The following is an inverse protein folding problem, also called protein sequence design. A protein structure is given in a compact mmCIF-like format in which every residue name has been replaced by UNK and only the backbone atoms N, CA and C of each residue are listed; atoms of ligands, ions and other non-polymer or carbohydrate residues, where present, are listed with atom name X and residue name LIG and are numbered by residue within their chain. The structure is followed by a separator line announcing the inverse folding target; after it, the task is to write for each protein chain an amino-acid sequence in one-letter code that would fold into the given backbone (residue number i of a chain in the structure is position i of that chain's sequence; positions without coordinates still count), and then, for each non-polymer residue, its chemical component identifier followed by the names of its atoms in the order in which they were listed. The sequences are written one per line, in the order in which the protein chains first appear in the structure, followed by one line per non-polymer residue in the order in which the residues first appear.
data_IF_095597191552
#
_entry.id   IF_095597191552
#
_cell.length_a   1.000
_cell.length_b   1.000
_cell.length_c   1.000
_cell.angle_alpha   90.00
_cell.angle_beta   90.00
_cell.angle_gamma   90.00
#
_symmetry.space_group_name_H-M   'P 1'
#
loop_
_entity.id
_entity.type
_entity.pdbx_description
1 polymer ?
#
# COMPACT_ATOMS: atom_id res chain seq x y z
N UNK A 1 -21.37 -15.63 3.52
CA UNK A 1 -20.93 -13.93 4.28
C UNK A 1 -19.47 -14.68 5.26
N UNK A 2 -18.20 -14.44 5.32
CA UNK A 2 -17.52 -14.55 5.92
C UNK A 2 -17.44 -14.14 7.68
N UNK A 3 -18.13 -14.74 8.56
CA UNK A 3 -18.70 -14.25 9.69
C UNK A 3 -17.32 -13.89 11.07
N UNK A 4 -16.12 -13.99 10.39
CA UNK A 4 -14.79 -13.17 11.11
C UNK A 4 -14.34 -12.19 10.08
N UNK A 5 -14.93 -11.53 9.27
CA UNK A 5 -14.33 -10.55 8.64
C UNK A 5 -15.01 -9.46 8.99
N UNK A 6 -14.63 -8.47 9.90
CA UNK A 6 -14.78 -7.10 10.12
C UNK A 6 -13.76 -5.92 10.37
N UNK A 7 -14.49 -4.99 10.65
CA UNK A 7 -13.53 -3.83 10.37
C UNK A 7 -12.31 -3.99 10.99
N UNK A 8 -12.29 -4.31 12.01
CA UNK A 8 -10.61 -4.53 13.25
C UNK A 8 -9.67 -5.82 12.73
N UNK A 9 -10.50 -6.73 12.11
CA UNK A 9 -9.68 -7.98 11.37
C UNK A 9 -8.71 -7.15 10.11
N UNK A 10 -10.10 -6.52 9.35
CA UNK A 10 -9.49 -5.98 8.08
C UNK A 10 -8.56 -4.99 8.25
N UNK A 11 -8.21 -4.02 9.40
CA UNK A 11 -7.52 -3.27 9.70
C UNK A 11 -6.11 -3.72 10.17
N UNK A 12 -6.28 -5.22 10.87
CA UNK A 12 -4.97 -5.97 11.26
C UNK A 12 -4.35 -7.02 9.68
N UNK A 13 -5.38 -7.36 9.05
CA UNK A 13 -4.60 -7.57 7.67
C UNK A 13 -4.35 -6.75 6.87
N UNK A 14 -4.61 -5.63 6.96
CA UNK A 14 -3.83 -4.13 6.36
C UNK A 14 -2.31 -4.33 6.88
N UNK A 15 -2.14 -4.53 8.45
CA UNK A 15 -1.15 -4.23 8.38
C UNK A 15 -0.61 -5.29 8.57
N UNK A 16 -0.66 -6.47 8.33
CA UNK A 16 0.21 -7.54 8.05
C UNK A 16 0.50 -7.76 6.75
N UNK A 17 -0.26 -7.27 5.49
CA UNK A 17 -0.14 -7.53 4.36
C UNK A 17 1.05 -6.27 4.01
N UNK A 18 1.25 -5.02 4.66
CA UNK A 18 2.08 -4.55 4.31
C UNK A 18 3.80 -4.50 4.99
N UNK A 19 3.70 -5.25 6.48
CA UNK A 19 4.50 -5.76 7.08
C UNK A 19 4.91 -6.38 7.92
N UNK A 20 3.94 -7.75 7.83
CA UNK A 20 3.45 -9.04 8.59
C UNK A 20 4.56 -9.82 8.78
N UNK A 21 5.10 -10.26 9.44
CA UNK A 21 5.24 -11.50 9.58
C UNK A 21 4.66 -12.52 10.50
N UNK A 22 4.80 -14.03 10.64
CA UNK A 22 3.97 -15.23 11.10
C UNK A 22 5.30 -15.80 11.22
N UNK A 23 5.92 -16.32 12.69
CA UNK A 23 6.84 -16.78 13.00
C UNK A 23 5.57 -18.57 13.77
N UNK A 24 6.29 -19.21 13.52
CA UNK A 24 5.77 -20.54 14.28
C UNK A 24 6.36 -21.16 15.30
N UNK A 25 7.98 -20.72 15.39
CA UNK A 25 8.71 -21.71 16.10
C UNK A 25 9.69 -20.36 17.00
N UNK A 26 10.13 -20.60 18.15
CA UNK A 26 10.34 -21.92 18.89
C UNK A 26 8.68 -21.82 19.60
N UNK A 27 7.84 -20.18 19.76
CA UNK A 27 6.42 -20.24 19.59
C UNK A 27 6.23 -19.44 18.74
N UNK A 28 4.40 -19.50 18.58
CA UNK A 28 3.52 -19.12 17.61
C UNK A 28 3.64 -17.39 17.94
N UNK A 29 4.51 -16.58 16.66
CA UNK A 29 4.50 -14.65 17.18
C UNK A 29 3.84 -14.49 15.56
N UNK A 30 3.10 -13.10 15.97
CA UNK A 30 2.69 -12.23 14.91
C UNK A 30 3.28 -10.83 15.34
N UNK A 31 4.56 -10.64 14.29
CA UNK A 31 5.42 -9.65 14.23
C UNK A 31 4.77 -8.46 13.25
N UNK A 32 4.55 -6.90 13.49
CA UNK A 32 4.03 -6.15 12.83
C UNK A 32 5.52 -4.49 12.74
N UNK A 33 6.37 -5.01 11.96
CA UNK A 33 7.50 -3.84 11.48
C UNK A 33 6.66 -2.57 11.39
N UNK A 34 6.70 -1.41 12.29
CA UNK A 34 6.51 0.00 11.36
C UNK A 34 7.85 0.77 11.27
N UNK A 35 8.66 0.74 10.07
CA UNK A 35 9.29 0.98 9.80
C UNK A 35 9.94 3.08 9.98
N UNK A 36 10.57 3.52 10.81
CA UNK A 36 10.79 4.67 11.21
C UNK A 36 10.41 5.67 10.21
N UNK A 37 11.34 5.38 8.46
CA UNK A 37 10.95 5.95 8.21
C UNK A 37 9.83 6.04 6.75
N UNK A 38 8.70 5.47 7.40
CA UNK A 38 7.48 5.01 6.52
C UNK A 38 6.61 5.84 7.56
N UNK A 39 6.80 6.06 9.06
CA UNK A 39 6.07 6.50 10.24
C UNK A 39 5.88 8.42 10.44
N UNK A 40 7.41 8.75 9.56
CA UNK A 40 7.37 9.95 9.38
C UNK A 40 6.06 10.51 8.52
N UNK A 41 5.87 11.63 9.01
CA UNK A 41 4.35 12.41 8.17
C UNK A 41 5.16 13.90 8.34
N UNK A 42 5.01 14.72 7.67
CA UNK A 42 5.04 16.41 7.68
C UNK A 42 3.37 16.83 6.50
N UNK A 43 2.85 17.78 7.47
CA UNK A 43 1.73 18.99 6.83
C UNK A 43 2.58 19.70 5.77
N UNK A 44 1.60 20.56 5.58
CA UNK A 44 2.55 21.79 4.66
C UNK A 44 3.04 22.99 5.56
N UNK A 45 2.55 23.01 7.06
CA UNK A 45 3.67 23.71 7.97
C UNK A 45 3.62 23.31 9.49
N UNK A 46 3.91 21.65 9.65
CA UNK A 46 4.42 20.89 10.87
C UNK A 46 4.64 20.15 10.60
N UNK A 47 5.38 19.55 10.89
CA UNK A 47 6.76 18.18 11.48
C UNK A 47 6.14 17.46 12.12
N UNK A 48 5.79 16.05 11.90
CA UNK A 48 5.29 15.03 13.04
C UNK A 48 5.72 14.30 13.28
N UNK A 49 7.02 14.25 12.99
CA UNK A 49 8.27 12.89 12.83
C UNK A 49 8.45 13.19 14.30
N UNK A 50 8.22 12.82 15.39
CA UNK A 50 8.94 13.21 16.65
C UNK A 50 9.05 11.65 16.87
N UNK A 51 10.35 10.95 17.40
CA UNK A 51 9.73 9.61 17.91
C UNK A 51 8.68 9.11 18.82
N UNK A 52 8.60 10.15 19.86
CA UNK A 52 7.57 10.41 20.55
C UNK A 52 6.30 10.02 20.11
N UNK A 53 6.23 10.50 19.28
CA UNK A 53 4.64 10.65 18.57
C UNK A 53 4.10 9.54 17.73
N UNK A 54 5.60 9.05 17.13
CA UNK A 54 5.72 7.99 16.09
C UNK A 54 4.85 6.46 17.05
N UNK A 55 6.06 6.58 18.34
CA UNK A 55 5.30 5.47 19.70
C UNK A 55 4.42 5.66 19.87
N UNK A 56 3.72 6.61 20.17
CA UNK A 56 2.64 6.97 20.75
C UNK A 56 1.48 7.06 19.43
N UNK A 57 1.58 6.54 18.05
CA UNK A 57 0.64 6.30 17.20
C UNK A 57 0.44 4.45 17.27
N UNK A 58 1.97 4.15 17.46
CA UNK A 58 1.90 2.40 18.05
C UNK A 58 1.41 2.04 18.51
N UNK A 59 1.42 2.83 19.99
CA UNK A 59 0.46 2.15 20.85
C UNK A 59 -0.57 2.25 20.74
N UNK A 60 -1.68 3.04 20.12
CA UNK A 60 -3.04 3.23 19.66
C UNK A 60 -3.24 2.02 19.10
N UNK A 61 -2.46 1.93 17.76
CA UNK A 61 -2.19 0.77 17.12
C UNK A 61 -2.51 -0.49 18.03
N UNK A 62 -1.72 -0.80 18.99
CA UNK A 62 -1.39 -2.22 19.47
C UNK A 62 -3.11 -1.67 20.74
N UNK A 63 -3.45 -1.39 21.12
CA UNK A 63 -4.26 -1.16 22.22
C UNK A 63 -5.95 -1.62 21.37
N UNK A 64 -6.25 -1.18 19.89
CA UNK A 64 -6.83 -1.36 18.96
C UNK A 64 -7.03 -2.61 19.06
N UNK A 65 -5.86 -3.24 18.83
CA UNK A 65 -5.83 -4.29 18.27
C UNK A 65 -5.47 -5.70 19.55
N UNK A 66 -5.37 -4.91 20.76
CA UNK A 66 -5.62 -5.88 22.19
C UNK A 66 -7.02 -6.61 22.02
N UNK A 67 -7.98 -6.21 22.07
CA UNK A 67 -9.37 -6.17 21.99
C UNK A 67 -10.02 -7.39 20.96
N UNK A 68 -8.99 -7.07 19.68
CA UNK A 68 -8.88 -8.66 18.88
C UNK A 68 -8.09 -9.43 18.93
N UNK A 69 -7.07 -9.93 19.45
CA UNK A 69 -6.44 -10.97 19.76
C UNK A 69 -6.41 -11.43 21.49
N UNK A 70 -7.01 -10.83 22.41
CA UNK A 70 -6.66 -11.56 23.58
C UNK A 70 -5.81 -11.88 24.36
N UNK A 71 -4.40 -11.09 23.80
CA UNK A 71 -3.89 -11.80 24.44
C UNK A 71 -2.51 -10.36 23.99
N UNK A 72 -1.47 -10.22 25.23
CA UNK A 72 -0.78 -9.58 25.59
C UNK A 72 0.06 -8.35 24.30
N UNK A 73 0.54 -7.66 23.80
CA UNK A 73 1.28 -7.22 22.71
C UNK A 73 2.75 -6.48 23.08
N UNK A 74 3.69 -6.79 22.58
CA UNK A 74 4.90 -6.55 23.24
C UNK A 74 5.40 -4.77 22.00
N UNK A 75 5.48 -4.13 22.45
CA UNK A 75 6.25 -2.94 21.40
C UNK A 75 7.90 -2.65 21.81
N UNK A 76 8.54 -3.32 20.67
CA UNK A 76 9.98 -3.67 20.74
C UNK A 76 10.59 -2.56 20.09
N UNK A 77 11.48 -1.64 19.89
CA UNK A 77 12.22 -0.61 19.61
C UNK A 77 13.76 -1.55 18.46
N UNK A 78 13.87 -1.80 17.59
CA UNK A 78 15.04 -2.10 17.01
C UNK A 78 15.52 -0.75 16.78
N UNK A 79 16.48 -0.70 17.67
CA UNK A 79 18.17 0.29 17.24
C UNK A 79 18.11 1.43 16.07
N UNK A 80 16.96 2.10 16.02
CA UNK A 80 16.44 2.90 15.33
C UNK A 80 16.06 2.81 13.89
N UNK A 81 15.74 1.36 13.36
CA UNK A 81 15.45 1.39 11.95
C UNK A 81 13.82 0.90 12.52
N UNK A 82 12.96 0.43 13.12
CA UNK A 82 11.60 -0.03 13.39
C UNK A 82 10.86 0.16 14.71
N UNK A 83 10.06 0.12 14.95
CA UNK A 83 8.99 -0.10 15.94
C UNK A 83 8.39 -1.55 15.53
N UNK A 84 8.58 -2.76 16.54
CA UNK A 84 7.84 -3.46 16.09
C UNK A 84 7.00 -3.74 17.35
N UNK A 85 5.39 -4.45 16.69
CA UNK A 85 4.77 -5.14 17.55
C UNK A 85 4.39 -6.25 17.22
N UNK A 86 5.06 -7.24 18.69
CA UNK A 86 4.84 -8.58 18.95
C UNK A 86 3.82 -9.27 19.92
N UNK A 87 2.86 -9.61 19.67
CA UNK A 87 2.12 -10.35 19.57
C UNK A 87 2.38 -11.88 19.77
N UNK A 88 2.41 -12.38 20.94
CA UNK A 88 2.98 -14.06 21.54
C UNK A 88 1.91 -14.71 22.08
N UNK A 89 2.19 -16.15 21.17
CA UNK A 89 0.72 -17.09 21.32
C UNK A 89 1.27 -18.18 22.19
N UNK A 90 0.59 -18.68 23.11
CA UNK A 90 1.13 -20.05 23.89
C UNK A 90 1.28 -21.25 22.78
N UNK A 91 0.09 -20.78 22.10
CA UNK A 91 -0.40 -22.54 21.17
C UNK A 91 -0.87 -21.82 19.99
N UNK A 92 -0.81 -22.57 19.10
CA UNK A 92 -1.79 -22.30 17.66
C UNK A 92 -2.97 -21.46 17.61
N UNK A 93 -3.60 -20.80 18.02
CA UNK A 93 -5.22 -20.50 18.22
C UNK A 93 -6.03 -20.62 17.02
N UNK A 94 -7.52 -20.08 17.27
CA UNK A 94 -8.49 -20.04 16.69
C UNK A 94 -8.20 -18.85 15.43
N UNK A 95 -7.84 -17.56 16.06
CA UNK A 95 -7.21 -16.32 15.60
C UNK A 95 -5.73 -16.64 14.67
N UNK A 96 -4.98 -16.97 14.80
CA UNK A 96 -4.01 -17.45 13.99
C UNK A 96 -4.04 -18.06 12.72
N UNK A 97 -5.13 -19.09 13.05
CA UNK A 97 -5.19 -20.32 11.90
C UNK A 97 -6.28 -19.59 11.04
N UNK A 98 -7.04 -18.30 11.45
CA UNK A 98 -7.89 -17.70 10.28
C UNK A 98 -7.27 -16.63 9.55
N UNK A 99 -6.30 -16.27 10.32
CA UNK A 99 -5.21 -15.02 9.77
C UNK A 99 -4.68 -15.96 9.08
N UNK A 100 -3.88 -16.56 9.22
CA UNK A 100 -3.12 -17.77 8.19
C UNK A 100 -3.97 -17.75 6.84
N UNK A 101 -5.44 -18.70 6.88
CA UNK A 101 -6.29 -18.49 6.06
C UNK A 101 -6.32 -17.67 5.33
N UNK A 102 -7.08 -16.36 5.57
CA UNK A 102 -7.05 -15.28 4.99
C UNK A 102 -5.89 -14.63 4.32
N UNK A 103 -4.51 -15.07 4.49
CA UNK A 103 -3.23 -14.93 3.80
C UNK A 103 -2.83 -15.78 3.19
N UNK A 104 -3.82 -17.05 2.99
CA UNK A 104 -2.99 -17.94 1.77
C UNK A 104 -1.96 -18.67 2.40
N UNK A 105 -1.99 -18.89 3.61
CA UNK A 105 -0.85 -20.21 4.36
C UNK A 105 0.62 -19.15 4.52
N UNK A 106 0.95 -18.48 4.22
CA UNK A 106 1.84 -17.36 3.47
C UNK A 106 2.17 -16.95 5.21
N UNK A 107 3.52 -16.25 5.42
CA UNK A 107 4.08 -15.98 6.88
C UNK A 107 4.99 -14.82 6.59
N UNK A 108 4.95 -14.51 5.47
CA UNK A 108 5.25 -12.94 5.37
C UNK A 108 4.91 -12.51 4.16
N UNK A 109 5.10 -10.80 4.77
CA UNK A 109 4.87 -9.48 3.98
C UNK A 109 5.32 -9.94 2.19
N UNK A 110 6.59 -9.79 1.96
CA UNK A 110 6.86 -9.95 0.66
C UNK A 110 6.24 -11.16 -0.33
N UNK A 111 5.30 -11.83 0.28
CA UNK A 111 4.60 -13.09 -0.32
C UNK A 111 3.35 -12.61 -0.35
N UNK A 112 2.89 -12.20 0.81
CA UNK A 112 0.81 -11.43 0.66
C UNK A 112 0.75 -11.21 -0.31
N UNK A 113 -0.75 -10.51 -0.30
CA UNK A 113 -1.58 -10.70 -1.42
C UNK A 113 -3.02 -9.89 -0.92
N UNK A 114 -3.41 -9.02 -1.33
CA UNK A 114 -4.94 -8.64 -0.51
C UNK A 114 -5.83 -10.11 -0.84
N UNK A 115 -6.54 -10.24 0.71
CA UNK A 115 -6.84 -11.45 0.97
C UNK A 115 -8.19 -11.41 0.03
N UNK A 116 -8.38 -12.32 -1.06
CA UNK A 116 -9.23 -12.86 -1.88
C UNK A 116 -11.26 -12.15 -0.83
N UNK A 117 -11.05 -12.69 0.17
CA UNK A 117 -12.11 -11.98 0.91
C UNK A 117 -13.03 -11.09 0.90
N UNK A 118 -11.45 -10.13 1.28
CA UNK A 118 -11.96 -8.55 0.84
C UNK A 118 -12.83 -7.69 -0.27
N UNK A 119 -12.37 -8.25 -1.25
CA UNK A 119 -12.89 -8.15 -2.66
C UNK A 119 -14.16 -8.08 -2.06
N UNK A 120 -14.91 -8.91 -1.41
CA UNK A 120 -16.34 -9.53 -1.43
C UNK A 120 -16.85 -8.95 -0.14
N UNK A 121 -15.87 -7.92 0.46
CA UNK A 121 -16.36 -7.60 1.76
C UNK A 121 -17.48 -6.15 1.98
N UNK A 122 -17.66 -6.29 2.65
CA UNK A 122 -18.50 -4.56 3.39
C UNK A 122 -17.14 -3.23 2.83
N UNK A 123 -18.08 -2.09 2.85
CA UNK A 123 -16.78 -1.20 2.05
C UNK A 123 -16.37 -0.85 3.44
N UNK A 124 -16.58 -0.69 4.67
CA UNK A 124 -15.88 -0.64 5.71
C UNK A 124 -14.53 -1.50 6.26
N UNK A 125 -15.11 -2.60 6.20
CA UNK A 125 -13.90 -3.44 6.08
C UNK A 125 -12.99 -3.24 5.11
N UNK A 126 -13.24 -3.02 3.58
CA UNK A 126 -12.17 -2.88 2.45
C UNK A 126 -11.86 -1.46 3.02
N UNK A 127 -12.25 -0.48 3.50
CA UNK A 127 -11.52 0.76 3.91
C UNK A 127 -10.22 0.98 4.89
N UNK A 128 -11.02 -0.43 6.03
CA UNK A 128 -10.04 -0.55 7.34
C UNK A 128 -8.53 -1.12 6.98
N UNK A 129 -8.82 -2.21 5.84
CA UNK A 129 -7.88 -2.87 5.38
C UNK A 129 -6.89 -1.97 4.77
N UNK A 130 -7.08 -1.08 3.90
CA UNK A 130 -6.26 0.26 3.19
C UNK A 130 -5.87 1.15 4.03
N UNK A 131 -6.45 1.17 5.30
CA UNK A 131 -5.74 2.30 6.55
C UNK A 131 -5.18 1.64 7.39
N UNK A 132 -5.27 0.46 7.72
CA UNK A 132 -4.10 -0.55 8.13
C UNK A 132 -2.51 -0.55 7.58
N UNK A 133 -2.93 -0.92 6.12
CA UNK A 133 -1.77 -1.46 5.10
C UNK A 133 -1.04 0.38 5.52
N UNK A 134 -1.59 1.40 5.26
CA UNK A 134 -1.01 3.13 5.34
C UNK A 134 -0.39 3.83 6.32
N UNK A 135 -1.09 3.28 7.30
CA UNK A 135 -0.69 3.09 8.98
C UNK A 135 1.03 2.76 8.80
N UNK A 136 1.44 1.43 8.82
CA UNK A 136 2.77 0.63 8.07
C UNK A 136 2.85 1.17 7.02
N UNK A 137 2.48 1.50 5.42
CA UNK A 137 3.43 1.59 4.84
C UNK A 137 2.96 3.07 3.67
N UNK A 138 2.35 3.48 4.22
CA UNK A 138 2.07 5.13 3.99
C UNK A 138 3.01 6.14 4.36
N UNK A 139 3.28 6.88 3.09
CA UNK A 139 3.88 7.97 3.11
C UNK A 139 3.38 9.28 2.85
N UNK A 140 3.38 10.43 3.77
CA UNK A 140 2.42 11.51 3.63
C UNK A 140 3.63 13.01 3.70
N UNK A 141 3.95 13.68 2.44
CA UNK A 141 4.73 14.63 3.24
C UNK A 141 4.67 15.64 1.63
N UNK A 142 4.70 17.20 2.03
CA UNK A 142 5.10 17.92 0.99
C UNK A 142 5.98 17.50 -0.29
N UNK A 143 7.22 16.76 -0.10
CA UNK A 143 7.90 15.84 -1.14
C UNK A 143 7.32 15.01 -2.32
N UNK A 144 6.01 14.67 -1.95
CA UNK A 144 5.50 13.37 -2.26
C UNK A 144 4.56 14.30 -3.74
N UNK A 145 4.64 15.78 -3.57
CA UNK A 145 4.18 15.96 -5.07
C UNK A 145 3.95 15.84 -6.32
N UNK A 146 3.17 15.88 -6.92
CA UNK A 146 3.35 16.02 -8.61
C UNK A 146 3.91 16.87 -9.41
N UNK A 147 4.20 17.03 -10.91
CA UNK A 147 4.56 17.90 -10.99
C UNK A 147 3.65 19.29 -11.56
N UNK A 148 1.96 19.27 -11.44
CA UNK A 148 1.42 20.07 -11.19
C UNK A 148 1.26 20.83 -9.71
N UNK A 149 2.39 20.37 -8.58
CA UNK A 149 1.92 20.98 -7.70
C UNK A 149 1.13 20.10 -6.56
N UNK A 150 0.26 19.09 -6.75
CA UNK A 150 -0.35 18.68 -6.01
C UNK A 150 -0.15 17.42 -5.00
N UNK A 151 -0.36 17.32 -3.99
CA UNK A 151 0.04 16.23 -2.74
C UNK A 151 -0.17 15.09 -3.00
N UNK A 152 0.21 13.91 -2.60
CA UNK A 152 -0.08 12.82 -2.47
C UNK A 152 0.17 11.87 -1.30
N UNK A 153 -0.34 10.85 -1.16
CA UNK A 153 0.24 9.77 -0.11
C UNK A 153 0.73 8.97 -1.14
N UNK A 154 1.79 8.29 -0.76
CA UNK A 154 2.23 7.05 -1.66
C UNK A 154 2.17 5.94 -0.56
N UNK A 155 1.53 4.65 -1.07
CA UNK A 155 1.84 3.45 -0.59
C UNK A 155 2.62 3.09 -0.87
N UNK A 156 3.68 2.74 -0.29
CA UNK A 156 4.93 1.85 -0.85
C UNK A 156 4.89 0.63 -0.41
N UNK A 157 5.52 -0.41 -1.84
CA UNK A 157 5.46 -1.76 -1.38
C UNK A 157 6.79 -2.33 -1.50
N UNK A 158 6.96 -3.27 -1.30
CA UNK A 158 8.49 -3.16 -1.30
C UNK A 158 8.75 -4.03 -2.56
N UNK A 159 10.06 -4.14 -3.10
CA UNK A 159 10.48 -4.49 -4.36
C UNK A 159 10.14 -6.22 -4.63
N UNK A 160 10.22 -7.00 -2.91
CA UNK A 160 9.52 -8.25 -3.69
C UNK A 160 8.41 -8.95 -4.05
N UNK A 161 7.31 -7.55 -3.78
CA UNK A 161 6.11 -8.14 -3.59
C UNK A 161 5.91 -7.57 -4.81
N UNK A 162 5.44 -8.07 -6.46
CA UNK A 162 4.94 -7.13 -7.31
C UNK A 162 3.80 -7.21 -7.38
N UNK A 163 3.03 -8.17 -7.33
CA UNK A 163 1.23 -8.28 -7.86
C UNK A 163 0.66 -7.53 -6.23
N UNK A 164 1.16 -6.93 -5.85
CA UNK A 164 0.70 -6.55 -4.36
C UNK A 164 0.23 -4.94 -4.90
N UNK A 165 1.01 -4.09 -5.59
CA UNK A 165 0.45 -2.59 -5.98
C UNK A 165 -0.63 -2.89 -7.16
N UNK A 166 -0.95 -3.73 -7.73
CA UNK A 166 -2.25 -4.19 -8.71
C UNK A 166 -3.34 -4.48 -7.93
N UNK A 167 -3.27 -5.41 -6.88
CA UNK A 167 -3.97 -5.61 -6.04
C UNK A 167 -4.75 -4.34 -5.29
N UNK A 168 -3.96 -3.97 -4.45
CA UNK A 168 -4.11 -2.38 -4.24
C UNK A 168 -4.89 -1.43 -4.69
N UNK A 169 -4.42 -1.14 -5.67
CA UNK A 169 -4.87 -0.33 -7.39
C UNK A 169 -6.50 -1.13 -7.58
N UNK A 170 -6.49 -2.10 -7.62
CA UNK A 170 -8.17 -2.55 -7.98
C UNK A 170 -8.86 -2.31 -6.72
N UNK A 171 -8.82 -2.42 -5.16
CA UNK A 171 -9.33 -2.57 -4.35
C UNK A 171 -9.23 -1.06 -4.16
N UNK A 172 -8.49 -0.09 -4.46
CA UNK A 172 -8.72 1.28 -4.31
C UNK A 172 -10.02 2.22 -5.39
N UNK A 173 -9.45 1.54 -6.58
CA UNK A 173 -10.38 2.16 -7.27
C UNK A 173 -11.99 1.59 -7.66
N UNK A 174 -11.99 0.35 -8.07
CA UNK A 174 -12.85 -0.66 -7.98
C UNK A 174 -14.00 -1.04 -6.83
N UNK A 175 -13.28 -0.70 -5.82
CA UNK A 175 -14.14 -1.18 -4.69
C UNK A 175 -14.41 0.00 -3.99
N UNK A 176 -12.98 0.95 -3.63
CA UNK A 176 -13.49 1.81 -3.04
C UNK A 176 -13.66 3.44 -3.51
N UNK A 177 -13.70 3.51 -4.45
CA UNK A 177 -13.83 4.84 -5.69
C UNK A 177 -12.90 5.75 -5.04
N UNK A 178 -11.70 5.40 -4.96
CA UNK A 178 -10.41 6.42 -4.66
C UNK A 178 -10.02 5.86 -6.03
N UNK A 179 -9.52 7.29 -6.45
CA UNK A 179 -8.14 7.29 -7.43
C UNK A 179 -6.95 7.10 -7.82
N UNK A 180 -6.52 6.11 -8.12
CA UNK A 180 -5.05 5.93 -8.20
C UNK A 180 -4.74 6.40 -9.30
N UNK A 181 -3.94 7.54 -10.02
CA UNK A 181 -3.59 8.43 -11.38
C UNK A 181 -2.19 7.47 -11.59
N UNK A 182 -1.11 6.73 -11.00
CA UNK A 182 0.00 5.96 -11.55
C UNK A 182 -0.22 5.06 -10.68
N UNK A 183 0.73 3.85 -10.88
CA UNK A 183 1.57 3.47 -10.04
C UNK A 183 3.14 3.40 -10.64
N UNK A 184 3.98 3.56 -9.77
CA UNK A 184 5.72 3.81 -9.66
C UNK A 184 6.05 2.82 -9.54
N UNK A 185 6.91 2.06 -10.51
CA UNK A 185 7.65 0.39 -10.22
C UNK A 185 8.71 1.04 -10.00
N UNK A 186 9.78 0.27 -8.93
CA UNK A 186 11.01 0.08 -8.97
C UNK A 186 11.45 -0.81 -10.05
N UNK A 187 11.18 -0.88 -11.25
CA UNK A 187 11.33 -1.65 -12.18
C UNK A 187 12.60 -0.97 -12.63
N UNK A 188 13.74 -1.45 -13.38
CA UNK A 188 14.82 -1.15 -14.14
C UNK A 188 14.50 -0.11 -15.23
N UNK A 189 13.36 -0.72 -16.43
CA UNK A 189 12.88 0.33 -17.60
C UNK A 189 11.62 1.47 -17.11
N UNK A 190 11.95 1.80 -15.26
CA UNK A 190 10.95 2.92 -15.09
C UNK A 190 11.99 3.68 -14.56
N UNK A 191 13.62 3.49 -14.56
CA UNK A 191 14.58 4.22 -14.02
C UNK A 191 14.92 4.12 -12.86
N UNK A 192 14.49 2.97 -11.96
CA UNK A 192 14.15 2.90 -10.48
C UNK A 192 14.89 1.27 -9.94
N UNK A 193 15.30 1.18 -10.63
CA UNK A 193 16.39 0.07 -10.35
C UNK A 193 15.71 -0.22 -8.75
N UNK A 194 15.14 -1.53 -8.59
CA UNK A 194 15.14 -2.29 -7.20
C UNK A 194 14.65 -1.60 -6.30
N UNK A 195 13.71 -0.38 -6.22
CA UNK A 195 13.61 0.77 -5.36
C UNK A 195 11.49 -0.04 -4.90
N UNK A 196 11.33 0.57 -3.73
CA UNK A 196 9.73 0.31 -3.43
C UNK A 196 8.76 0.79 -4.45
N UNK A 197 7.79 0.18 -5.18
CA UNK A 197 6.70 0.38 -5.73
C UNK A 197 6.03 1.32 -5.09
N UNK A 198 5.50 2.21 -5.96
CA UNK A 198 4.29 3.29 -5.36
C UNK A 198 2.77 3.32 -5.84
N UNK A 199 1.94 3.21 -4.80
CA UNK A 199 0.62 3.37 -5.59
C UNK A 199 0.08 4.77 -4.80
N UNK A 200 0.15 5.57 -5.41
CA UNK A 200 -0.14 6.73 -5.42
C UNK A 200 -1.43 7.62 -5.30
N UNK A 201 -1.69 8.28 -4.53
CA UNK A 201 -3.33 9.02 -4.91
C UNK A 201 -3.01 10.33 -3.64
N UNK A 202 -4.23 11.14 -4.64
CA UNK A 202 -3.92 12.50 -4.31
C UNK A 202 -4.05 12.73 -2.80
N UNK A 203 -3.54 13.62 -2.08
CA UNK A 203 -4.45 13.37 -0.16
C UNK A 203 -5.55 13.97 -0.34
N UNK A 204 -6.32 14.80 -0.88
CA UNK A 204 -8.27 14.68 -1.12
C UNK A 204 -8.65 13.58 -1.06
N UNK A 205 -8.56 12.85 -2.06
CA UNK A 205 -8.68 11.56 -2.81
C UNK A 205 -8.73 10.63 -1.41
N UNK A 206 -7.05 10.58 -1.08
CA UNK A 206 -7.16 9.73 0.32
C UNK A 206 -8.28 10.16 1.61
N UNK A 207 -8.54 11.40 1.89
CA UNK A 207 -9.26 11.54 3.22
C UNK A 207 -10.42 10.24 3.33
N UNK A 208 -11.05 10.12 2.40
CA UNK A 208 -11.92 9.15 2.39
C UNK A 208 -11.72 7.55 3.21
N UNK A 209 -10.17 7.41 3.06
CA UNK A 209 -9.50 6.21 3.52
C UNK A 209 -8.84 6.61 5.22
N UNK A 210 -8.11 7.44 4.65
CA UNK A 210 -7.56 8.31 6.38
C UNK A 210 -6.49 7.14 6.97
N UNK A 211 -5.89 7.81 7.87
CA UNK A 211 -4.77 7.08 8.69
C UNK A 211 -5.64 7.47 10.03
N UNK A 212 -5.41 5.98 11.03
CA UNK A 212 -5.53 5.78 12.15
C UNK A 212 -4.54 6.55 13.59
N UNK A 213 -3.33 6.78 12.59
CA UNK A 213 -2.50 7.06 13.32
C UNK A 213 -2.25 9.16 13.39
N UNK A 214 -2.75 9.54 14.26
CA UNK A 214 -3.05 11.07 14.62
C UNK A 214 -2.47 11.73 13.90
N UNK A 215 -1.08 11.56 13.99
CA UNK A 215 -0.37 12.85 13.28
C UNK A 215 -0.05 12.91 11.73
N UNK A 216 -0.34 11.69 10.98
CA UNK A 216 -0.71 10.95 9.74
C UNK A 216 -1.48 11.80 9.41
N UNK A 217 -2.87 11.51 9.74
CA UNK A 217 -3.92 12.18 10.01
C UNK A 217 -4.27 13.57 9.68
N UNK A 218 -3.14 13.97 10.48
CA UNK A 218 -3.05 15.33 10.58
C UNK A 218 -2.55 16.09 9.09
N UNK A 219 -1.28 15.36 9.09
CA UNK A 219 -0.31 15.97 8.07
C UNK A 219 -1.57 15.86 6.79
N UNK A 220 -2.39 14.91 6.58
CA UNK A 220 -2.78 14.61 5.31
C UNK A 220 -4.11 15.73 4.72
N UNK A 221 -4.85 15.81 6.60
CA UNK A 221 -5.60 17.16 6.20
C UNK A 221 -5.19 17.90 5.53
N UNK A 222 -3.75 18.76 5.70
CA UNK A 222 -3.23 20.39 5.93
C UNK A 222 -3.07 19.20 4.12
N UNK A 223 -2.29 18.87 3.74
CA UNK A 223 -1.98 18.50 2.04
C UNK A 223 -3.30 18.36 1.64
N UNK A 224 -4.27 17.84 1.71
CA UNK A 224 -5.40 18.09 1.37
C UNK A 224 -6.31 19.57 1.19
N UNK A 225 -6.33 20.08 1.84
CA UNK A 225 -6.57 21.96 2.23
C UNK A 225 -5.69 22.54 1.77
N UNK A 226 -4.47 22.23 1.22
CA UNK A 226 -3.34 23.25 0.22
C UNK A 226 -3.50 21.99 -1.21
N UNK A 227 -4.32 21.13 -1.00
CA UNK A 227 -4.23 20.75 -3.01
C UNK A 227 -5.92 21.65 -2.94
N UNK A 228 -6.98 21.41 -2.24
CA UNK A 228 -7.86 22.45 -2.51
C UNK A 228 -7.58 23.88 -3.06
N UNK A 229 -6.87 24.68 -1.77
CA UNK A 229 -6.63 26.26 -2.69
C UNK A 229 -5.53 26.28 -3.47
N UNK A 230 -5.09 25.39 -4.18
CA UNK A 230 -3.94 25.49 -5.80
C UNK A 230 -5.44 25.45 -6.66
N UNK A 231 -6.63 25.08 -6.20
CA UNK A 231 -8.09 25.20 -7.49
C UNK A 231 -7.64 23.87 -8.37
N UNK A 232 -7.14 22.89 -8.03
CA UNK A 232 -6.93 22.07 -9.41
C UNK A 232 -7.29 20.25 -9.10
N UNK A 233 -8.26 20.18 -9.77
CA UNK A 233 -8.87 18.76 -9.94
C UNK A 233 -8.06 18.18 -9.94
N UNK A 234 -7.96 16.85 -8.90
CA UNK A 234 -6.88 15.83 -9.08
C UNK A 234 -7.11 15.06 -10.61
N UNK A 235 -6.39 14.93 -11.13
CA UNK A 235 -6.62 14.05 -12.61
C UNK A 235 -7.35 12.28 -12.35
N UNK A 236 -8.32 11.93 -12.95
CA UNK A 236 -8.86 11.06 -13.25
C UNK A 236 -8.33 9.53 -12.52
N UNK A 237 -8.54 8.67 -12.11
CA UNK A 237 -8.19 7.35 -12.01
C UNK A 237 -7.40 6.74 -12.78
N UNK A 238 -6.21 5.89 -13.16
CA UNK A 238 -5.86 5.28 -13.81
C UNK A 238 -6.61 4.39 -14.75
N UNK A 239 -6.71 4.76 -16.56
CA UNK A 239 -8.00 4.10 -16.76
C UNK A 239 -7.18 2.64 -17.32
N UNK A 240 -6.22 2.28 -17.29
CA UNK A 240 -5.47 0.85 -17.46
C UNK A 240 -4.61 0.94 -18.13
N UNK A 241 -5.05 0.46 -19.96
CA UNK A 241 -3.88 0.39 -20.93
C UNK A 241 -4.43 1.86 -21.49
N UNK A 242 -3.10 1.85 -22.23
CA UNK A 242 -3.17 3.65 -22.78
C UNK A 242 -2.19 3.40 -23.77
N UNK A 243 -2.54 4.24 -24.89
CA UNK A 243 -1.18 4.44 -26.51
C UNK A 243 0.21 4.56 -25.87
N UNK A 244 1.02 3.92 -26.01
CA UNK A 244 2.31 4.07 -25.76
C UNK A 244 2.73 5.51 -26.15
N UNK A 245 3.08 6.08 -25.51
CA UNK A 245 3.74 7.72 -26.18
C UNK A 245 5.05 7.59 -26.85
N UNK A 246 5.54 6.85 -26.23
CA UNK A 246 7.46 6.80 -26.82
C UNK A 246 8.33 5.05 -26.46
N UNK A 247 9.50 4.58 -26.88
CA UNK A 247 9.65 3.69 -26.82
C UNK A 247 10.88 4.31 -25.93
N UNK A 248 11.13 3.57 -24.94
CA UNK A 248 12.34 3.84 -24.28
C UNK A 248 13.73 3.42 -24.12
N UNK A 249 14.64 3.65 -24.05
CA UNK A 249 16.13 3.08 -24.46
C UNK A 249 16.40 1.59 -23.85
N UNK A 250 16.86 0.49 -24.37
CA UNK A 250 17.11 -1.11 -23.59
C UNK A 250 17.54 -0.34 -22.32
N UNK A 251 17.16 -1.03 -21.20
CA UNK A 251 18.08 -1.51 -19.98
C UNK A 251 18.67 -2.44 -19.75
N UNK A 252 19.90 -2.77 -19.56
CA UNK A 252 20.58 -4.05 -19.26
C UNK A 252 20.32 -4.43 -17.96
N UNK A 253 19.55 -4.15 -17.11
CA UNK A 253 19.52 -4.35 -15.63
C UNK A 253 17.98 -5.04 -15.63
N UNK A 254 17.13 -5.34 -16.88
CA UNK A 254 16.37 -6.44 -17.28
C UNK A 254 17.16 -7.65 -17.13
N UNK A 255 17.78 -8.05 -17.15
CA UNK A 255 18.25 -9.61 -17.74
C UNK A 255 18.80 -10.15 -16.18
N UNK A 256 18.63 -9.32 -14.90
CA UNK A 256 18.91 -10.29 -13.95
C UNK A 256 17.54 -10.79 -13.61
N UNK A 257 17.49 -12.16 -13.63
CA UNK A 257 16.19 -12.77 -12.84
C UNK A 257 15.90 -12.78 -11.71
N UNK A 258 17.06 -12.65 -11.06
CA UNK A 258 16.98 -13.14 -9.26
C UNK A 258 15.82 -12.55 -8.65
N UNK A 259 15.61 -10.48 -9.22
CA UNK A 259 14.85 -9.81 -8.52
C UNK A 259 13.28 -9.72 -9.04
N UNK A 260 13.26 -10.72 -10.72
CA UNK A 260 11.84 -9.96 -10.95
C UNK A 260 10.93 -11.63 -11.16
N UNK A 261 9.78 -11.31 -10.86
CA UNK A 261 9.04 -12.69 -11.06
C UNK A 261 9.02 -12.77 -12.22
N UNK A 262 8.34 -14.23 -12.86
CA UNK A 262 8.49 -15.10 -13.90
C UNK A 262 7.31 -14.03 -14.77
N UNK A 263 6.49 -13.40 -14.69
CA UNK A 263 5.97 -12.74 -15.62
C UNK A 263 6.58 -11.31 -16.26
N UNK A 264 7.96 -11.22 -15.58
CA UNK A 264 8.70 -9.57 -15.88
C UNK A 264 10.30 -10.03 -16.47
N UNK A 265 10.33 -11.48 -16.12
CA UNK A 265 12.60 -11.35 -16.52
C UNK A 265 11.65 -11.79 -18.59
N UNK A 266 12.87 -10.70 -18.35
CA UNK A 266 13.59 -10.68 -20.27
C UNK A 266 12.73 -10.44 -21.09
N UNK A 267 11.97 -9.25 -19.96
CA UNK A 267 10.43 -8.41 -21.02
C UNK A 267 10.83 -7.06 -20.43
N UNK A 268 11.07 -6.35 -22.31
CA UNK A 268 11.10 -4.61 -21.71
C UNK A 268 9.56 -4.17 -21.55
N UNK A 269 9.67 -2.98 -20.60
CA UNK A 269 8.42 -2.32 -20.76
C UNK A 269 8.96 -0.89 -20.90
N UNK A 270 8.02 0.03 -21.72
CA UNK A 270 8.30 0.87 -21.99
C UNK A 270 6.80 2.38 -21.21
N UNK A 271 6.50 1.88 -20.96
CA UNK A 271 5.53 2.31 -19.63
C UNK A 271 5.28 1.59 -18.45
N UNK A 272 4.48 2.06 -17.81
CA UNK A 272 3.93 1.62 -16.22
C UNK A 272 2.67 0.50 -16.27
N UNK A 273 1.85 0.81 -16.82
CA UNK A 273 0.66 0.16 -17.32
C UNK A 273 0.79 -1.43 -17.89
N UNK A 274 2.10 -1.93 -18.38
CA UNK A 274 2.75 -2.45 -19.35
C UNK A 274 3.38 -3.65 -18.22
N UNK A 275 3.57 -2.89 -17.42
CA UNK A 275 4.10 -4.04 -16.42
C UNK A 275 2.67 -4.30 -15.07
N UNK A 276 1.40 -3.60 -15.42
CA UNK A 276 0.32 -3.61 -14.74
C UNK A 276 -0.27 -4.89 -15.32
N UNK A 277 -0.27 -4.74 -16.67
CA UNK A 277 -1.20 -5.87 -17.28
C UNK A 277 -0.02 -6.98 -16.94
N UNK A 278 1.53 -7.18 -17.19
CA UNK A 278 2.00 -8.29 -17.25
C UNK A 278 2.07 -9.30 -15.93
N UNK A 279 1.45 -8.02 -15.05
CA UNK A 279 1.31 -8.75 -13.30
C UNK A 279 -0.54 -9.23 -13.31
N UNK A 280 -1.01 -9.29 -14.66
CA UNK A 280 -2.74 -9.10 -14.29
C UNK A 280 -3.19 -8.15 -14.20
N UNK A 281 -2.92 -7.51 -14.13
CA UNK A 281 -4.25 -5.73 -14.48
C UNK A 281 -4.76 -6.17 -15.41
N UNK A 282 -6.30 -6.35 -14.63
CA UNK A 282 -7.62 -6.49 -16.30
C UNK A 282 -8.23 -5.33 -16.46
N UNK A 283 -7.67 -3.83 -15.83
CA UNK A 283 -8.10 -2.79 -16.43
C UNK A 283 -7.37 -2.20 -17.84
N UNK A 284 -9.09 -2.00 -18.46
CA UNK A 284 -8.97 -1.39 -20.10
C UNK A 284 -9.69 -0.01 -19.92
N UNK A 285 -9.26 1.34 -20.74
CA UNK A 285 -10.29 2.27 -20.75
C UNK A 285 -11.62 1.92 -20.96
N UNK A 286 -12.36 2.82 -20.26
CA UNK A 286 -13.86 2.95 -20.57
C UNK A 286 -14.05 3.39 -21.65
N UNK A 287 -14.98 2.75 -21.65
CA UNK A 287 -16.24 2.92 -23.54
C UNK A 287 -15.76 4.31 -24.02
N UNK A 288 -16.18 5.57 -23.13
CA UNK A 288 -15.92 7.06 -23.63
C UNK A 288 -14.33 7.24 -24.04
N UNK A 289 -13.39 6.26 -23.53
CA UNK A 289 -12.06 6.67 -22.86
C UNK A 289 -11.10 5.90 -24.03
N UNK A 290 -11.97 4.68 -25.02
CA UNK A 290 -11.48 4.27 -26.07
C UNK A 290 -10.49 4.95 -26.93
N UNK A 291 -10.56 5.69 -26.96
CA UNK A 291 -10.01 6.99 -28.04
C UNK A 291 -8.24 6.98 -27.40
N UNK A 292 -8.22 6.79 -26.07
CA UNK A 292 -6.95 6.63 -25.93
C UNK A 292 -6.32 5.05 -26.07
N UNK A 293 -6.98 4.45 -26.89
CA UNK A 293 -6.09 3.03 -27.55
C UNK A 293 -5.54 3.03 -28.42
N UNK A 294 -5.77 4.15 -29.61
CA UNK A 294 -6.38 4.52 -30.99
C UNK A 294 -5.05 5.44 -31.43
N UNK A 295 -4.86 5.59 -32.73
CA UNK A 295 -4.25 6.96 -33.03
C UNK A 295 -5.56 7.98 -33.91
N UNK A 296 -5.35 9.04 -33.64
CA UNK A 296 -6.28 9.99 -34.21
C UNK A 296 -4.96 10.51 -35.12
N UNK A 297 -5.22 10.64 -36.31
CA UNK A 297 -4.49 11.03 -37.09
C UNK A 297 -4.29 12.86 -37.28
N UNK A 298 -2.91 13.10 -37.32
CA UNK A 298 -2.73 14.73 -37.56
C UNK A 298 -2.53 14.42 -38.73
#
# INVERSE_FOLDING_TARGET
MNAYLDSDVGYLLGLLVARGEMLTEPSPRLIIHFPLATLAAQGEHHIYSTQESIRLGVFQVRERLLHLMGEDALIVDDKNDSIDLVFHFTRNTLVLRNISALLGGKSHYLAYSVPQALFHAPLEVKREFVRGFADVAGNVRPANRDQAGLHRVRLDVLNGNWRLPVQLCLLLQEHLKVPVPNIIWGHPNMGREWREHQVNVYADDFLQVGFSVPFKQQALKELAEANQLLGRSPPSGCPGERRLRARKPPDFAVGDVAHLPPELQGKRFDAYWQICHALGCPRRPPAGQRHLLTEEPE
#
